data_IF_537534668438
#
_entry.id   IF_537534668438
#
_cell.length_a   1.000
_cell.length_b   1.000
_cell.length_c   1.000
_cell.angle_alpha   90.00
_cell.angle_beta   90.00
_cell.angle_gamma   90.00
#
_symmetry.space_group_name_H-M   'P 1'
#
loop_
_entity.id
_entity.type
_entity.pdbx_description
1 polymer ?
#
# COMPACT_ATOMS: atom_id res chain seq x y z
N UNK A 1 -34.03 -13.03 37.50
CA UNK A 1 -32.91 -12.79 37.93
C UNK A 1 -31.76 -13.15 36.77
N UNK A 2 -32.08 -11.88 35.67
CA UNK A 2 -31.35 -12.31 34.27
C UNK A 2 -30.09 -11.00 33.99
N UNK A 3 -28.54 -11.32 34.16
CA UNK A 3 -27.93 -10.25 33.69
C UNK A 3 -26.49 -11.20 32.46
N UNK A 4 -27.12 -10.83 31.65
CA UNK A 4 -26.51 -10.98 30.46
C UNK A 4 -25.30 -10.09 30.55
N UNK A 5 -23.99 -10.11 30.82
CA UNK A 5 -23.03 -9.38 30.46
C UNK A 5 -23.11 -9.04 28.94
N UNK A 6 -23.46 -8.38 28.49
CA UNK A 6 -23.39 -7.74 27.57
C UNK A 6 -21.64 -7.47 26.80
N UNK A 7 -21.23 -8.51 25.22
CA UNK A 7 -19.94 -8.33 24.88
C UNK A 7 -19.47 -7.16 24.84
N UNK A 8 -18.53 -6.50 24.92
CA UNK A 8 -18.06 -5.11 24.71
C UNK A 8 -17.97 -4.97 22.83
N UNK A 9 -18.42 -3.99 22.43
CA UNK A 9 -18.83 -3.23 21.10
C UNK A 9 -16.98 -2.86 21.26
N UNK A 10 -16.39 -4.24 20.61
CA UNK A 10 -15.06 -3.80 20.19
C UNK A 10 -15.42 -2.34 19.30
N UNK A 11 -14.72 -1.46 19.49
CA UNK A 11 -14.95 -0.44 18.83
C UNK A 11 -13.97 -0.81 17.57
N UNK A 12 -14.43 -1.08 16.42
CA UNK A 12 -14.37 -1.24 14.90
C UNK A 12 -13.46 -0.08 14.70
N UNK A 13 -12.31 -0.53 14.86
CA UNK A 13 -10.85 0.88 14.72
C UNK A 13 -10.87 0.83 13.95
N UNK A 14 -10.62 2.40 13.37
CA UNK A 14 -10.48 2.81 12.03
C UNK A 14 -9.66 1.65 11.22
N UNK A 15 -9.23 1.36 10.41
CA UNK A 15 -8.87 0.16 9.66
C UNK A 15 -7.50 1.14 9.74
N UNK A 16 -6.62 0.56 9.93
CA UNK A 16 -5.41 0.86 10.91
C UNK A 16 -4.78 1.36 9.38
N UNK A 17 -4.13 2.75 8.96
CA UNK A 17 -4.04 3.02 7.73
C UNK A 17 -2.79 2.15 7.48
N UNK A 18 -1.74 2.01 8.67
CA UNK A 18 -0.48 0.92 7.96
C UNK A 18 -0.95 -0.42 7.62
N UNK A 19 -2.21 -1.07 8.06
CA UNK A 19 -2.42 -2.24 7.49
C UNK A 19 -2.93 -2.42 5.98
N UNK A 20 -3.36 -1.30 5.27
CA UNK A 20 -3.89 -1.24 4.06
C UNK A 20 -2.45 -0.74 3.01
N UNK A 21 -1.35 -0.42 3.72
CA UNK A 21 -0.14 -0.33 3.17
C UNK A 21 0.76 -1.32 2.99
N UNK A 22 0.87 -2.80 4.40
CA UNK A 22 1.97 -3.66 4.25
C UNK A 22 0.42 -4.53 2.95
N UNK A 23 -0.77 -4.93 3.17
CA UNK A 23 -1.07 -5.04 1.49
C UNK A 23 -1.40 -5.07 0.31
N UNK A 24 -0.85 -3.41 -0.10
CA UNK A 24 -0.92 -2.72 -1.16
C UNK A 24 0.71 -2.99 -1.42
N UNK A 25 1.60 -3.22 -0.09
CA UNK A 25 3.26 -3.48 -0.64
C UNK A 25 3.33 -5.06 -1.39
N UNK A 26 2.82 -5.76 -0.42
CA UNK A 26 2.91 -7.44 -0.55
C UNK A 26 2.09 -7.92 -2.20
N UNK A 27 1.24 -7.15 -2.46
CA UNK A 27 0.63 -7.49 -3.71
C UNK A 27 1.49 -6.43 -5.11
N UNK A 28 2.09 -5.20 -4.62
CA UNK A 28 2.42 -4.52 -5.95
C UNK A 28 3.84 -4.48 -6.00
N UNK A 29 4.65 -4.94 -4.68
CA UNK A 29 5.80 -4.23 -4.60
C UNK A 29 6.44 -5.29 -6.05
N UNK A 30 6.56 -6.74 -6.19
CA UNK A 30 6.86 -7.59 -7.14
C UNK A 30 6.90 -6.44 -8.72
N UNK A 31 5.43 -6.15 -9.25
CA UNK A 31 5.58 -4.86 -9.74
C UNK A 31 6.23 -4.01 -10.28
N UNK A 32 6.62 -3.18 -8.90
CA UNK A 32 7.62 -1.93 -8.94
C UNK A 32 8.82 -2.78 -8.83
N UNK A 33 9.47 -3.31 -8.56
CA UNK A 33 10.69 -4.10 -8.64
C UNK A 33 10.92 -4.13 -9.54
N UNK A 34 10.09 -5.06 -10.39
CA UNK A 34 10.73 -5.65 -11.87
C UNK A 34 10.70 -4.29 -13.22
N UNK A 35 9.94 -2.87 -12.78
CA UNK A 35 9.85 -1.76 -13.50
C UNK A 35 11.70 -1.18 -13.04
N UNK A 36 11.63 -1.02 -11.49
CA UNK A 36 13.08 -0.32 -11.47
C UNK A 36 14.39 -1.51 -12.03
N UNK A 37 13.78 -2.57 -11.72
CA UNK A 37 14.77 -3.62 -12.45
C UNK A 37 15.39 -3.42 -13.84
N UNK A 38 14.52 -2.87 -14.43
CA UNK A 38 14.77 -3.00 -15.95
C UNK A 38 15.00 -1.59 -16.55
N UNK A 39 14.60 -0.84 -15.63
CA UNK A 39 15.90 0.75 -15.50
C UNK A 39 16.97 1.16 -15.09
N UNK A 40 16.91 0.42 -14.46
CA UNK A 40 18.84 0.48 -13.27
C UNK A 40 19.63 -0.38 -13.92
N UNK A 41 19.24 -1.56 -13.96
CA UNK A 41 20.01 -2.94 -14.17
C UNK A 41 20.88 -3.28 -13.11
N UNK A 42 20.62 -2.60 -11.92
CA UNK A 42 21.43 -2.95 -10.34
C UNK A 42 19.99 -3.25 -9.43
N UNK A 43 20.25 -4.55 -9.10
CA UNK A 43 19.10 -4.90 -7.78
C UNK A 43 19.09 -4.40 -7.07
N UNK A 44 20.04 -3.73 -5.86
CA UNK A 44 20.11 -3.00 -4.77
C UNK A 44 19.57 -1.39 -5.04
N UNK A 45 19.74 -0.61 -6.21
CA UNK A 45 18.62 0.31 -5.85
C UNK A 45 17.60 -0.41 -7.05
N UNK A 46 17.17 -1.21 -7.47
CA UNK A 46 15.84 -1.23 -7.39
C UNK A 46 14.92 -1.54 -6.44
N UNK A 47 15.73 -2.34 -5.44
CA UNK A 47 15.15 -2.26 -4.21
C UNK A 47 15.25 -0.92 -3.49
N UNK A 48 15.59 -0.02 -3.35
CA UNK A 48 15.77 1.36 -2.96
C UNK A 48 14.71 2.18 -3.53
N UNK A 49 14.79 2.19 -4.64
CA UNK A 49 13.49 2.90 -5.80
C UNK A 49 12.18 1.96 -5.67
N UNK A 50 12.11 0.74 -5.35
CA UNK A 50 10.75 0.37 -5.03
C UNK A 50 10.21 0.65 -3.40
N UNK A 51 11.14 0.88 -2.48
CA UNK A 51 11.16 1.65 -1.41
C UNK A 51 10.28 3.14 -1.44
N UNK A 52 10.88 3.96 -2.24
CA UNK A 52 11.13 5.25 -2.53
C UNK A 52 9.40 5.21 -3.04
N UNK A 53 8.80 4.56 -3.98
CA UNK A 53 7.84 4.47 -4.68
C UNK A 53 6.49 4.66 -3.74
N UNK A 54 6.88 3.02 -2.75
CA UNK A 54 6.09 2.96 -1.32
C UNK A 54 5.89 3.83 -0.98
N UNK A 55 6.68 4.84 -0.51
CA UNK A 55 6.52 5.94 0.44
C UNK A 55 6.04 7.34 0.03
N UNK A 56 6.06 7.32 -1.37
CA UNK A 56 5.69 8.22 -2.42
C UNK A 56 4.12 7.93 -2.29
N UNK A 57 3.91 6.83 -2.79
CA UNK A 57 2.01 6.47 -2.72
C UNK A 57 1.62 6.67 -1.45
N UNK A 58 2.67 6.08 -0.40
CA UNK A 58 1.59 6.27 0.85
C UNK A 58 1.81 7.72 1.28
N UNK A 59 2.39 8.63 0.86
CA UNK A 59 2.46 10.45 1.50
C UNK A 59 0.98 11.03 0.16
N UNK A 60 1.28 10.28 -0.98
CA UNK A 60 -0.11 10.46 -2.29
C UNK A 60 -1.11 9.92 -1.96
N UNK A 61 -2.01 8.64 -1.42
CA UNK A 61 -2.89 8.03 -1.10
C UNK A 61 -4.20 8.80 -1.12
N UNK A 62 -4.63 10.03 -0.06
CA UNK A 62 -5.29 10.37 -0.08
C UNK A 62 -6.06 11.71 -1.71
N UNK A 63 -4.94 11.45 -2.51
CA UNK A 63 -5.37 12.07 -4.01
C UNK A 63 -5.65 10.89 -4.78
N UNK A 64 -5.40 9.57 -4.28
CA UNK A 64 -5.71 8.37 -5.34
C UNK A 64 -7.02 8.20 -5.38
N UNK A 65 -7.45 7.59 -6.65
CA UNK A 65 -8.87 8.29 -7.32
C UNK A 65 -9.19 6.63 -7.92
N UNK A 66 -10.08 5.34 -7.36
CA UNK A 66 -9.47 4.59 -8.58
C UNK A 66 -10.44 4.59 -9.49
N UNK A 67 -11.62 5.89 -9.85
CA UNK A 67 -12.47 6.16 -10.63
C UNK A 67 -11.45 6.41 -11.75
N UNK A 68 -10.58 6.87 -11.84
CA UNK A 68 -9.38 8.06 -12.48
C UNK A 68 -8.11 6.92 -13.44
N UNK A 69 -8.28 5.37 -12.73
CA UNK A 69 -7.34 4.42 -12.91
C UNK A 69 -7.03 3.19 -11.71
N UNK A 70 -6.36 2.18 -12.35
CA UNK A 70 -5.81 1.00 -11.56
C UNK A 70 -4.56 1.77 -10.56
N UNK A 71 -4.31 0.82 -9.19
CA UNK A 71 -3.72 0.89 -8.36
C UNK A 71 -1.85 0.62 -9.04
N UNK A 72 -2.15 -0.22 -10.00
CA UNK A 72 -1.19 -0.51 -10.66
C UNK A 72 -0.74 0.38 -12.00
N UNK A 73 -1.34 1.21 -12.58
CA UNK A 73 -1.22 2.47 -13.47
C UNK A 73 -0.73 3.43 -12.17
N UNK A 74 -1.20 3.66 -11.25
CA UNK A 74 -0.56 4.78 -10.61
C UNK A 74 0.60 4.57 -10.35
N UNK A 75 1.05 3.25 -9.72
CA UNK A 75 2.29 2.87 -8.74
C UNK A 75 3.31 3.09 -10.77
N UNK A 76 3.01 2.54 -11.67
CA UNK A 76 3.47 2.99 -12.71
C UNK A 76 4.06 4.60 -13.23
N UNK A 77 3.30 5.04 -12.72
CA UNK A 77 3.40 6.62 -13.02
C UNK A 77 4.42 7.00 -11.88
N UNK A 78 4.48 6.64 -10.95
CA UNK A 78 5.75 7.23 -9.75
C UNK A 78 6.78 6.09 -10.07
N UNK A 79 6.97 4.85 -10.80
CA UNK A 79 8.15 4.49 -10.49
C UNK A 79 8.92 4.95 -12.01
#
# INVERSE_FOLDING_TARGET
MSTAVRPGARDAGTPDDTADLAELYLRWAPLVLRLARRALGDCREAEDVTQQVFLAAWRGRSGFRPERGSVAAWLTGIT
#
